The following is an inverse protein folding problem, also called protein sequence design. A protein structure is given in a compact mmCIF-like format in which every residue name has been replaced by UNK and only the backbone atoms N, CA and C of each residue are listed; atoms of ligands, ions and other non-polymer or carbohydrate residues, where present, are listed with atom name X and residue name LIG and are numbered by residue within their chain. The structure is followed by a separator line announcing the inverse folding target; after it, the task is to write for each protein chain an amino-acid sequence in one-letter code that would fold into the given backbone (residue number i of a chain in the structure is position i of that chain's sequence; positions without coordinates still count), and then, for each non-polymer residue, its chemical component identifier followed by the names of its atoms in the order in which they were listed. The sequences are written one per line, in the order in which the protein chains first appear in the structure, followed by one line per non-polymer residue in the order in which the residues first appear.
data_IF_470251060409
#
_entry.id   IF_470251060409
#
_cell.length_a   1.000
_cell.length_b   1.000
_cell.length_c   1.000
_cell.angle_alpha   90.00
_cell.angle_beta   90.00
_cell.angle_gamma   90.00
#
_symmetry.space_group_name_H-M   'P 1'
#
loop_
_entity.id
_entity.type
_entity.pdbx_description
1 polymer ?
#
# COMPACT_ATOMS: atom_id res chain seq x y z
N UNK A 1 -5.62 10.98 -4.57
CA UNK A 1 -5.53 11.18 -2.70
C UNK A 1 -4.72 10.66 -2.09
N UNK A 2 -4.46 9.54 -2.90
CA UNK A 2 -2.67 9.08 -2.04
C UNK A 2 -1.50 10.03 -1.91
N UNK A 3 -1.28 10.47 -2.77
CA UNK A 3 -0.33 11.15 -2.72
C UNK A 3 -0.67 12.35 -1.88
N UNK A 4 -1.83 13.34 -1.86
CA UNK A 4 -2.19 14.24 -1.53
C UNK A 4 -1.94 13.45 0.34
N UNK A 5 -2.71 12.46 0.69
CA UNK A 5 -2.57 11.89 2.10
C UNK A 5 -1.06 12.12 2.77
N UNK A 6 -0.32 11.39 1.96
CA UNK A 6 1.25 11.26 1.86
C UNK A 6 1.74 13.05 2.36
N UNK A 7 1.51 13.98 1.71
CA UNK A 7 2.08 15.73 2.58
C UNK A 7 0.82 15.44 3.86
N UNK A 8 -0.14 15.20 3.97
CA UNK A 8 -0.65 15.53 5.12
C UNK A 8 -0.18 15.27 6.51
N UNK A 9 0.39 13.62 6.03
CA UNK A 9 1.44 13.03 7.22
C UNK A 9 2.39 13.52 6.88
N UNK A 10 3.45 14.24 6.41
CA UNK A 10 4.55 14.51 6.30
C UNK A 10 5.36 14.83 7.25
N UNK A 11 4.76 14.80 8.58
CA UNK A 11 5.31 15.03 9.60
C UNK A 11 6.09 14.02 10.66
N UNK A 12 5.48 12.89 10.06
CA UNK A 12 5.83 11.77 10.41
C UNK A 12 6.63 10.76 9.76
N UNK A 13 7.40 10.19 9.89
CA UNK A 13 8.14 8.98 9.26
C UNK A 13 7.42 7.91 8.62
N UNK A 14 7.06 7.04 9.46
CA UNK A 14 6.18 6.01 9.63
C UNK A 14 4.89 5.91 9.70
N UNK A 15 4.18 7.30 10.35
CA UNK A 15 2.75 7.18 10.37
C UNK A 15 2.01 7.84 8.77
N UNK A 16 1.56 7.50 7.88
CA UNK A 16 1.25 7.56 6.65
C UNK A 16 0.21 6.58 6.24
N UNK A 17 -0.83 7.16 5.59
CA UNK A 17 -1.91 6.77 5.16
C UNK A 17 -1.51 6.00 3.48
N UNK A 18 -0.46 6.07 3.38
CA UNK A 18 -0.51 5.14 1.96
C UNK A 18 -0.49 4.07 1.49
N UNK A 19 0.04 3.56 1.96
CA UNK A 19 -0.15 1.82 2.18
C UNK A 19 -1.38 1.10 2.13
N UNK A 20 -2.32 2.16 2.77
CA UNK A 20 -3.07 2.02 3.56
C UNK A 20 -4.33 2.44 2.31
N UNK A 21 -4.34 3.39 1.48
CA UNK A 21 -4.88 3.71 0.30
C UNK A 21 -4.73 2.83 -1.02
N UNK A 22 -3.14 2.37 -0.77
CA UNK A 22 -3.14 1.56 -1.92
C UNK A 22 -3.95 0.17 -2.11
N UNK A 23 -3.42 -0.30 -1.25
CA UNK A 23 -4.58 -1.56 -0.30
C UNK A 23 -5.69 -1.54 -0.68
N UNK A 24 -6.30 -0.46 -0.71
CA UNK A 24 -8.06 0.15 -1.01
C UNK A 24 -8.34 0.38 -2.03
N UNK A 25 -7.42 0.71 -3.03
CA UNK A 25 -7.23 1.01 -4.64
C UNK A 25 -7.35 -0.62 -5.01
N UNK A 26 -6.51 -1.40 -4.84
CA UNK A 26 -6.17 -3.00 -5.10
C UNK A 26 -7.60 -3.44 -5.11
N UNK A 27 -7.96 -3.17 -3.90
CA UNK A 27 -9.50 -3.58 -3.38
C UNK A 27 -10.41 -3.64 -4.35
N UNK A 28 -10.67 -2.17 -4.71
CA UNK A 28 -11.83 -1.81 -5.56
C UNK A 28 -11.63 -1.81 -6.97
N UNK A 29 -10.64 -1.54 -7.52
CA UNK A 29 -10.35 -1.70 -9.27
C UNK A 29 -9.61 -2.86 -9.12
N UNK A 30 -9.23 -4.01 -8.64
CA UNK A 30 -8.16 -4.89 -8.73
C UNK A 30 -6.86 -4.82 -8.83
N UNK A 31 -6.18 -6.25 -9.09
CA UNK A 31 -4.37 -5.98 -8.66
C UNK A 31 -3.85 -4.70 -9.82
N UNK A 32 -3.65 -4.62 -11.04
CA UNK A 32 -3.29 -3.67 -12.24
C UNK A 32 -3.56 -2.78 -11.47
N UNK A 33 -4.76 -1.97 -11.26
CA UNK A 33 -4.75 -0.79 -10.69
C UNK A 33 -4.40 -0.41 -9.07
N UNK A 34 -4.49 -1.55 -8.45
CA UNK A 34 -3.66 -1.32 -7.39
C UNK A 34 -2.30 -1.23 -7.27
N UNK A 35 -1.71 -1.71 -8.41
CA UNK A 35 -0.23 -1.17 -8.85
C UNK A 35 0.41 -0.59 -9.79
N UNK A 36 -0.72 0.03 -10.37
CA UNK A 36 -0.37 1.60 -11.20
C UNK A 36 -0.10 2.20 -9.83
N UNK A 37 -1.58 2.74 -9.08
CA UNK A 37 -1.76 3.30 -8.01
C UNK A 37 -0.70 3.53 -7.16
N UNK A 38 -0.08 2.31 -6.03
CA UNK A 38 1.01 2.27 -5.41
C UNK A 38 2.15 2.62 -6.10
N UNK A 39 3.00 2.74 -7.25
CA UNK A 39 3.75 2.72 -8.31
C UNK A 39 3.89 4.10 -8.89
N UNK A 40 2.84 4.87 -9.49
CA UNK A 40 2.67 6.03 -9.78
C UNK A 40 2.73 7.31 -8.32
N UNK A 41 2.45 6.73 -7.24
CA UNK A 41 2.20 7.26 -5.76
C UNK A 41 3.35 7.69 -5.51
N UNK A 42 3.91 6.07 -5.56
CA UNK A 42 5.74 6.56 -5.17
C UNK A 42 6.73 7.56 -5.83
N UNK A 43 6.26 7.96 -7.31
CA UNK A 43 7.26 8.72 -8.20
C UNK A 43 6.80 10.11 -8.23
N UNK A 44 5.31 10.16 -8.00
CA UNK A 44 4.43 11.39 -7.86
C UNK A 44 4.67 12.55 -6.64
N UNK A 45 4.75 11.52 -5.49
CA UNK A 45 4.68 11.84 -4.16
C UNK A 45 6.08 12.20 -4.28
N UNK A 46 7.33 11.79 -4.78
CA UNK A 46 8.76 11.68 -4.37
C UNK A 46 9.05 13.12 -5.21
N UNK A 47 8.15 13.86 -6.41
CA UNK A 47 8.20 15.25 -6.51
C UNK A 47 8.44 16.18 -5.43
N UNK A 48 7.70 15.93 -4.74
CA UNK A 48 7.53 17.10 -3.26
C UNK A 48 8.59 16.25 -2.01
N UNK A 49 8.98 14.86 -2.06
CA UNK A 49 9.68 14.36 -0.83
C UNK A 49 11.32 14.46 -1.36
N UNK A 50 11.23 14.52 -2.73
CA UNK A 50 12.90 14.20 -3.14
C UNK A 50 12.63 12.81 -3.56
N UNK A 51 13.40 13.55 -4.96
CA UNK A 51 13.36 12.10 -5.49
C UNK A 51 15.10 11.46 -5.55
N UNK A 52 15.22 10.15 -5.77
CA UNK A 52 16.34 9.62 -5.61
C UNK A 52 16.08 8.08 -6.33
N UNK A 53 17.71 7.43 -5.87
CA UNK A 53 17.76 5.94 -6.43
C UNK A 53 16.80 4.99 -5.39
N UNK A 54 16.19 5.30 -4.31
CA UNK A 54 15.26 4.49 -3.91
C UNK A 54 14.21 5.01 -4.15
N UNK A 55 13.70 5.58 -5.18
CA UNK A 55 12.35 5.61 -6.23
C UNK A 55 11.64 4.54 -6.62
N UNK A 56 12.67 3.41 -7.04
CA UNK A 56 12.65 2.21 -7.91
C UNK A 56 11.96 1.28 -6.82
N UNK A 57 12.45 1.04 -5.84
CA UNK A 57 12.24 0.39 -4.47
C UNK A 57 10.95 0.52 -3.99
N UNK A 58 10.85 1.91 -3.83
CA UNK A 58 9.44 2.14 -3.28
C UNK A 58 8.07 1.92 -4.41
N UNK A 59 8.67 2.41 -5.56
CA UNK A 59 7.39 1.81 -6.39
C UNK A 59 7.33 0.26 -6.37
N UNK A 60 8.22 -0.54 -6.83
CA UNK A 60 8.20 -1.96 -6.18
C UNK A 60 7.30 -2.10 -5.00
N UNK A 61 7.48 -1.81 -3.82
CA UNK A 61 7.05 -2.12 -3.07
C UNK A 61 5.37 -1.89 -2.85
N UNK A 62 5.10 -0.52 -2.97
CA UNK A 62 3.51 -0.53 -3.10
C UNK A 62 3.06 -0.70 -4.33
N UNK A 63 3.59 -0.70 -5.58
CA UNK A 63 3.17 -1.82 -6.51
C UNK A 63 2.62 -3.12 -6.35
N UNK A 64 3.85 -3.71 -5.15
CA UNK A 64 3.18 -5.38 -5.12
C UNK A 64 2.34 -5.19 -4.23
N UNK A 65 2.07 -4.59 -3.04
CA UNK A 65 1.13 -4.68 -1.91
C UNK A 65 -0.23 -4.09 -2.50
N UNK A 66 -0.28 -3.47 -3.57
CA UNK A 66 -1.43 -3.07 -4.14
C UNK A 66 -1.88 -3.91 -5.24
N UNK A 67 -0.80 -4.79 -5.66
CA UNK A 67 -1.26 -5.92 -6.55
C UNK A 67 -1.22 -7.00 -6.16
N UNK A 68 -0.97 -7.18 -4.89
CA UNK A 68 -1.43 -8.57 -3.95
C UNK A 68 -2.68 -8.14 -3.29
N UNK A 69 -3.05 -6.65 -2.71
CA UNK A 69 -4.32 -6.87 -2.36
C UNK A 69 -5.52 -6.65 -3.59
N UNK A 70 -5.71 -6.35 -4.66
CA UNK A 70 -6.00 -6.99 -5.69
C UNK A 70 -6.26 -8.36 -6.23
N UNK A 71 -5.18 -9.04 -5.73
CA UNK A 71 -5.86 -11.05 -5.68
C UNK A 71 -6.56 -11.23 -4.90
N UNK A 72 -5.99 -11.07 -3.73
CA UNK A 72 -6.54 -11.37 -2.31
C UNK A 72 -8.26 -11.29 -2.44
N UNK A 73 -8.63 -9.69 -2.94
CA UNK A 73 -10.09 -9.61 -2.66
C UNK A 73 -10.59 -9.48 -3.68
N UNK A 74 -10.44 -10.62 -5.07
CA UNK A 74 -10.75 -11.28 -6.03
C UNK A 74 -12.49 -11.78 -5.43
N UNK A 75 -11.81 -12.64 -4.09
CA UNK A 75 -12.99 -13.45 -3.12
C UNK A 75 -13.75 -12.46 -2.45
N UNK A 76 -13.48 -11.09 -2.61
CA UNK A 76 -13.66 -10.19 -1.58
C UNK A 76 -13.26 -10.71 0.30
N UNK A 77 -12.26 -11.29 0.26
CA UNK A 77 -11.24 -11.77 1.24
C UNK A 77 -11.13 -10.95 2.72
N UNK A 78 -10.50 -9.55 2.05
CA UNK A 78 -10.27 -8.50 2.90
C UNK A 78 -10.97 -7.83 3.07
N UNK A 79 -12.63 -7.98 2.26
CA UNK A 79 -13.52 -6.93 2.43
C UNK A 79 -14.02 -7.31 3.62
N UNK A 80 -14.54 -8.95 3.35
CA UNK A 80 -15.44 -9.56 4.60
C UNK A 80 -14.74 -9.89 5.81
N UNK A 81 -13.44 -9.89 5.75
CA UNK A 81 -12.69 -10.40 7.38
C UNK A 81 -12.09 -9.34 7.84
N UNK A 82 -12.42 -8.69 8.73
CA UNK A 82 -11.54 -7.47 9.42
C UNK A 82 -10.09 -8.41 10.12
N UNK A 83 -10.00 -9.42 10.25
CA UNK A 83 -8.90 -10.13 10.76
C UNK A 83 -7.84 -9.89 9.27
N UNK A 84 -8.09 -11.08 8.36
CA UNK A 84 -7.21 -10.65 7.16
C UNK A 84 -6.66 -9.16 6.67
N UNK A 85 -7.52 -8.58 7.03
CA UNK A 85 -7.70 -7.33 6.26
C UNK A 85 -6.16 -6.64 7.12
N UNK A 86 -6.27 -7.06 8.83
CA UNK A 86 -5.65 -6.30 9.59
C UNK A 86 -4.12 -7.39 9.58
N UNK A 87 -4.30 -8.58 9.49
CA UNK A 87 -3.04 -9.54 8.98
C UNK A 87 -2.18 -8.30 7.44
N UNK A 88 -2.83 -8.63 6.53
CA UNK A 88 -2.47 -8.12 6.04
C UNK A 88 -1.92 -7.00 5.68
N UNK A 89 -2.64 -5.73 6.44
CA UNK A 89 -1.81 -4.25 6.74
C UNK A 89 -0.58 -4.68 7.54
N UNK A 90 -0.54 -5.39 8.76
CA UNK A 90 0.56 -5.73 9.29
C UNK A 90 1.99 -6.64 8.17
N UNK A 91 1.87 -7.33 7.42
CA UNK A 91 2.63 -7.47 6.53
C UNK A 91 3.00 -7.34 5.32
N UNK A 92 2.13 -6.38 5.44
CA UNK A 92 2.42 -5.32 3.92
C UNK A 92 3.54 -3.80 4.66
N UNK A 93 3.12 -3.75 5.52
CA UNK A 93 4.26 -2.40 6.72
C UNK A 93 5.75 -3.21 6.52
N UNK A 94 5.37 -4.78 7.44
CA UNK A 94 7.13 -5.11 7.08
C UNK A 94 7.38 -5.28 6.12
N UNK A 95 6.92 -5.63 5.05
CA UNK A 95 7.41 -6.18 2.86
C UNK A 95 8.02 -4.59 3.01
N UNK A 96 7.02 -3.67 3.14
CA UNK A 96 7.49 -2.66 2.90
C UNK A 96 8.63 -1.72 3.11
N UNK A 97 9.02 -1.96 4.89
CA UNK A 97 10.00 -1.54 5.38
C UNK A 97 11.37 -2.59 4.78
N UNK A 98 10.74 -4.05 4.78
CA UNK A 98 12.24 -5.05 4.39
C UNK A 98 12.87 -4.48 2.82
N UNK A 99 12.24 -3.50 1.59
CA UNK A 99 12.32 -3.95 0.78
C UNK A 99 13.42 -2.13 0.63
N UNK A 100 12.66 -1.34 1.63
CA UNK A 100 13.85 0.05 1.47
C UNK A 100 14.86 -0.79 2.60
N UNK A 101 15.06 -1.47 3.81
CA UNK A 101 16.11 -1.82 4.12
C UNK A 101 17.26 -2.75 3.17
N UNK A 102 16.44 -3.47 2.24
CA UNK A 102 17.55 -3.82 1.01
C UNK A 102 18.09 -2.68 0.27
N UNK A 103 17.32 -1.78 0.12
CA UNK A 103 18.04 -0.57 -0.83
C UNK A 103 18.68 -0.07 0.37
N UNK A 104 18.61 0.52 1.30
CA UNK A 104 19.72 0.87 2.32
C UNK A 104 21.01 0.22 2.25
N UNK A 105 21.03 -1.00 2.12
CA UNK A 105 22.28 -2.05 1.98
C UNK A 105 22.73 -1.66 0.36
N UNK A 106 22.14 -2.15 -0.27
CA UNK A 106 22.81 -1.68 -1.75
C UNK A 106 23.27 -0.29 -1.97
N UNK A 107 22.50 1.04 -1.15
CA UNK A 107 22.95 2.23 -1.70
C UNK A 107 24.68 2.62 -1.35
N UNK A 108 24.78 1.43 -0.28
CA UNK A 108 26.31 0.97 0.34
C UNK A 108 27.05 1.27 -0.13
N UNK A 109 28.53 2.07 -0.27
CA UNK A 109 29.72 1.58 -1.56
C UNK A 109 30.47 0.82 -1.15
N UNK A 110 30.66 0.20 0.39
CA UNK A 110 31.39 -1.35 0.71
C UNK A 110 30.82 -2.34 0.58
N UNK A 111 29.51 -2.59 -0.12
CA UNK A 111 28.95 -3.70 -0.67
C UNK A 111 28.22 -4.18 0.34
N UNK A 112 27.80 -5.81 0.42
CA UNK A 112 26.95 -6.19 1.13
C UNK A 112 28.06 -6.22 2.74
N UNK A 113 28.15 -5.98 3.39
CA UNK A 113 28.56 -6.64 4.97
C UNK A 113 26.84 -7.01 5.71
N UNK A 114 27.32 -8.10 6.51
CA UNK A 114 26.43 -8.88 7.21
C UNK A 114 26.24 -8.85 8.57
N UNK A 115 27.29 -7.80 9.01
CA UNK A 115 26.75 -6.47 10.56
C UNK A 115 26.27 -5.61 10.09
N UNK A 116 26.72 -5.02 8.75
CA UNK A 116 25.46 -3.70 8.38
C UNK A 116 24.37 -3.71 8.45
N UNK A 117 23.81 -5.48 7.78
CA UNK A 117 22.59 -6.17 7.56
C UNK A 117 21.96 -6.02 8.67
N UNK A 118 22.53 -6.49 9.51
CA UNK A 118 21.90 -6.37 10.98
C UNK A 118 21.59 -5.19 11.71
N UNK A 119 22.62 -4.30 11.40
CA UNK A 119 22.35 -2.79 12.36
C UNK A 119 21.72 -2.12 10.94
N UNK A 120 21.08 -2.49 10.22
CA UNK A 120 20.12 -1.73 9.18
C UNK A 120 18.56 -2.26 10.23
N UNK A 121 18.33 -3.84 10.19
CA UNK A 121 17.20 -4.05 10.47
C UNK A 121 16.74 -4.02 12.31
N UNK A 122 17.86 -3.55 13.04
CA UNK A 122 17.75 -3.00 13.96
C UNK A 122 17.22 -1.68 14.28
N UNK A 123 17.94 -0.87 13.24
CA UNK A 123 17.37 0.61 13.42
C UNK A 123 16.20 0.64 12.82
N UNK A 124 15.14 -0.20 11.88
CA UNK A 124 14.32 -0.04 11.28
C UNK A 124 13.35 -0.48 12.15
N UNK A 125 13.76 -1.29 13.20
CA UNK A 125 12.15 -1.61 13.70
C UNK A 125 11.55 -0.69 14.28
N UNK A 126 11.42 0.57 14.71
CA UNK A 126 10.52 1.33 15.61
C UNK A 126 9.49 2.02 14.32
N UNK A 127 10.70 1.87 12.89
CA UNK A 127 9.82 3.13 11.59
C UNK A 127 8.85 1.45 11.25
N UNK A 128 9.31 0.21 10.93
CA UNK A 128 8.74 -0.76 10.61
C UNK A 128 7.14 -0.90 11.44
N UNK A 129 7.44 -0.59 12.90
CA UNK A 129 5.83 -0.79 13.78
C UNK A 129 4.97 -0.05 13.63
N UNK A 130 5.76 1.52 13.16
CA UNK A 130 4.90 2.77 12.59
C UNK A 130 4.24 2.46 11.51
N UNK A 131 4.87 1.70 10.61
CA UNK A 131 4.17 1.16 8.80
C UNK A 131 3.40 0.49 9.55
N UNK A 132 3.25 -0.58 10.52
CA UNK A 132 2.67 -1.62 10.92
C UNK A 132 1.01 -1.08 11.48
N UNK A 133 1.40 -0.17 12.15
CA UNK A 133 0.19 0.58 13.41
C UNK A 133 -0.72 1.50 12.72
N UNK A 134 -0.05 1.96 11.97
CA UNK A 134 -0.48 3.30 10.70
C UNK A 134 -1.48 2.34 9.75
N UNK A 135 -0.69 1.23 8.74
CA UNK A 135 -1.89 0.49 8.20
C UNK A 135 -2.70 0.08 8.65
N UNK A 136 -2.60 -0.45 9.84
CA UNK A 136 -4.03 -0.91 10.67
C UNK A 136 -5.26 -0.37 10.63
N UNK A 137 -4.58 1.18 11.30
CA UNK A 137 -5.53 2.25 11.56
C UNK A 137 -6.60 2.89 10.48
N UNK A 138 -5.39 3.16 9.88
CA UNK A 138 -5.96 3.68 8.47
C UNK A 138 -6.91 3.04 7.17
N UNK A 139 -6.69 1.36 7.55
CA UNK A 139 -7.40 0.47 7.17
C UNK A 139 -8.70 0.18 7.81
N UNK A 140 -8.67 0.57 9.00
CA UNK A 140 -10.01 0.25 9.39
C UNK A 140 -10.90 1.44 9.85
N UNK A 141 -10.19 2.40 9.33
CA UNK A 141 -10.89 3.90 9.31
C UNK A 141 -11.99 3.76 7.70
N UNK A 142 -10.64 3.60 7.01
CA UNK A 142 -10.88 4.09 5.38
C UNK A 142 -11.74 3.07 4.30
N UNK A 143 -11.57 1.83 4.76
CA UNK A 143 -11.73 0.73 4.05
C UNK A 143 -13.63 0.75 4.13
N UNK A 144 -14.24 1.13 5.34
CA UNK A 144 -15.40 1.01 5.28
C UNK A 144 -16.20 2.18 4.54
N UNK A 145 -15.75 3.34 4.18
CA UNK A 145 -16.05 4.28 3.57
C UNK A 145 -15.29 4.44 2.50
N UNK A 146 -13.99 4.04 1.84
CA UNK A 146 -13.43 4.55 0.82
C UNK A 146 -13.91 3.03 -0.40
N UNK A 147 -14.29 2.29 0.05
CA UNK A 147 -14.90 0.64 -0.44
C UNK A 147 -16.36 0.78 -1.13
N UNK A 148 -17.59 1.48 -0.19
CA UNK A 148 -17.96 1.97 -0.75
C UNK A 148 -18.23 3.21 -1.58
N UNK A 149 -18.12 4.07 -1.71
CA UNK A 149 -17.45 4.97 -2.35
C UNK A 149 -17.07 4.48 -3.72
N UNK A 150 -16.07 4.18 -3.95
CA UNK A 150 -15.23 3.89 -4.90
C UNK A 150 -16.01 2.54 -5.85
N UNK A 151 -16.61 1.63 -5.19
CA UNK A 151 -17.69 0.44 -6.17
C UNK A 151 -18.56 1.50 -6.69
N UNK A 152 -19.30 2.26 -5.50
CA UNK A 152 -20.78 3.20 -6.14
C UNK A 152 -19.79 4.23 -7.62
N UNK A 153 -18.87 4.62 -7.72
CA UNK A 153 -17.44 5.36 -9.00
C UNK A 153 -18.04 3.95 -9.97
N UNK A 154 -17.56 2.50 -9.68
CA UNK A 154 -17.29 1.40 -10.67
C UNK A 154 -18.62 1.66 -11.31
N UNK A 155 -19.85 1.68 -10.59
CA UNK A 155 -21.08 1.06 -10.88
C UNK A 155 -21.78 2.53 -11.76
N UNK A 156 -21.19 3.83 -11.36
CA UNK A 156 -22.09 4.96 -12.36
C UNK A 156 -20.76 5.20 -13.34
N UNK A 157 -19.48 4.55 -13.52
CA UNK A 157 -18.57 5.25 -15.16
C UNK A 157 -18.52 3.53 -15.74
N UNK A 158 -19.34 2.54 -15.39
CA UNK A 158 -19.59 1.73 -16.58
C UNK A 158 -18.59 0.40 -16.64
N UNK A 159 -17.61 0.51 -15.30
CA UNK A 159 -16.31 -0.23 -15.64
C UNK A 159 -16.26 -1.72 -15.32
N UNK A 160 -17.42 -2.30 -15.74
CA UNK A 160 -18.25 -3.83 -15.12
C UNK A 160 -18.90 -4.06 -16.47
N UNK A 161 -18.70 -5.23 -17.06
CA UNK A 161 -19.68 -6.15 -17.92
C UNK A 161 -20.87 -6.14 -17.20
N UNK A 162 -22.07 -5.84 -18.11
CA UNK A 162 -23.61 -5.79 -17.73
C UNK A 162 -24.02 -7.42 -17.03
N UNK A 163 -23.37 -8.18 -17.19
CA UNK A 163 -23.80 -9.46 -16.16
C UNK A 163 -23.48 -9.41 -14.74
N UNK A 164 -22.11 -8.61 -14.42
CA UNK A 164 -21.69 -8.62 -13.12
C UNK A 164 -22.53 -7.62 -12.35
N UNK A 165 -23.28 -6.61 -12.73
CA UNK A 165 -23.95 -5.63 -12.56
C UNK A 165 -25.25 -6.20 -11.94
N UNK A 166 -26.09 -7.08 -13.08
CA UNK A 166 -27.01 -8.30 -12.69
C UNK A 166 -26.84 -8.82 -11.11
N UNK A 167 -25.93 -9.43 -11.32
CA UNK A 167 -25.71 -10.27 -9.80
C UNK A 167 -25.63 -9.75 -8.46
N UNK A 168 -25.34 -8.07 -8.74
CA UNK A 168 -25.14 -7.43 -7.38
C UNK A 168 -26.39 -6.12 -7.05
N UNK A 169 -27.36 -6.30 -8.17
CA UNK A 169 -28.83 -5.58 -7.72
C UNK A 169 -29.40 -7.25 -7.25
N UNK A 170 -29.30 -8.14 -7.25
CA UNK A 170 -30.28 -8.96 -7.22
C UNK A 170 -29.87 -10.19 -5.93
N UNK A 171 -28.83 -9.16 -5.11
CA UNK A 171 -28.46 -9.72 -3.62
C UNK A 171 -28.44 -8.65 -2.72
#
# INVERSE_FOLDING_TARGET
LTVASRMLFAFSPGFKPVSAMVIICGMAFGRESGFLCGSLSAVVSNFFFGQGPWTPFQMLAWGMIGWISGILNQRKWLENSKILLTIFGILSGISYSFVMDIWTLLAAEDGFQWMRYVAVLGTSVPVTIEYCVSNVIFLWILTPVFVKKLNRVKYKYGFFKDEEVRKLINQ
#
